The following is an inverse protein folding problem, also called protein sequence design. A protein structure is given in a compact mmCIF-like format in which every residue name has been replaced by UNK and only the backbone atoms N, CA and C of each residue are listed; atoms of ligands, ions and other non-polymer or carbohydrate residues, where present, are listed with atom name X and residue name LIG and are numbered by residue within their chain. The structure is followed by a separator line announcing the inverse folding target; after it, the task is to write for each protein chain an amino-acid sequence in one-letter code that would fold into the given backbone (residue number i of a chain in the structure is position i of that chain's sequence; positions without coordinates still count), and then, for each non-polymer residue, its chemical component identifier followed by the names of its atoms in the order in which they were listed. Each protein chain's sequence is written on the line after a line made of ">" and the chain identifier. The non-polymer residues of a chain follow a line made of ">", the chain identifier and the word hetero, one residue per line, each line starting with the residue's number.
data_IF_846885627290
#
_entry.id   IF_846885627290
#
_cell.length_a   1.000
_cell.length_b   1.000
_cell.length_c   1.000
_cell.angle_alpha   90.00
_cell.angle_beta   90.00
_cell.angle_gamma   90.00
#
_symmetry.space_group_name_H-M   'P 1'
#
loop_
_entity.id
_entity.type
_entity.pdbx_description
1 polymer ?
#
# COMPACT_ATOMS: atom_id res chain seq x y z
N UNK A 1 -2.68 62.01 37.88
CA UNK A 1 -3.23 61.79 36.95
C UNK A 1 -2.58 60.24 36.47
N UNK A 2 -2.78 59.30 36.89
CA UNK A 2 -2.29 58.51 36.27
C UNK A 2 -2.86 57.88 35.29
N UNK A 3 -1.26 57.25 34.31
CA UNK A 3 -1.84 56.91 32.72
C UNK A 3 -1.86 55.30 32.78
N UNK A 4 -3.14 54.41 32.81
CA UNK A 4 -3.18 53.39 32.71
C UNK A 4 -2.59 52.66 31.18
N UNK A 5 -1.27 51.82 30.96
CA UNK A 5 -1.08 51.89 29.57
C UNK A 5 -1.73 49.86 30.01
N UNK A 6 -2.75 50.26 28.71
CA UNK A 6 -3.01 48.56 28.31
C UNK A 6 -2.72 48.19 27.51
N UNK A 7 -1.83 46.85 27.93
CA UNK A 7 -1.03 46.24 26.88
C UNK A 7 -2.17 45.15 26.43
N UNK A 8 -2.58 45.26 24.87
CA UNK A 8 -3.32 44.06 24.47
C UNK A 8 -2.23 43.15 23.55
N UNK A 9 -2.83 42.27 24.72
CA UNK A 9 -2.06 40.61 24.19
C UNK A 9 -3.37 40.62 23.04
N UNK A 10 -2.23 40.77 21.61
CA UNK A 10 -2.73 39.98 20.74
C UNK A 10 -2.39 38.70 20.56
N UNK A 11 -2.81 37.36 21.27
CA UNK A 11 -3.28 36.01 20.66
C UNK A 11 -3.15 35.95 19.49
N UNK A 12 -2.27 35.09 18.91
CA UNK A 12 -1.91 34.78 17.58
C UNK A 12 -2.75 33.03 17.99
N UNK A 13 -3.70 32.52 17.91
CA UNK A 13 -3.97 31.13 17.73
C UNK A 13 -3.18 31.13 16.55
N UNK A 14 -2.04 30.01 16.92
CA UNK A 14 -1.45 28.94 15.66
C UNK A 14 -2.65 27.78 15.85
N UNK A 15 -3.68 27.85 14.75
CA UNK A 15 -4.33 26.18 14.82
C UNK A 15 -3.05 25.12 14.17
N UNK A 16 -2.90 24.62 15.25
CA UNK A 16 -2.46 23.51 15.03
C UNK A 16 -3.65 22.68 14.32
N UNK A 17 -2.89 22.42 13.14
CA UNK A 17 -3.64 21.53 11.98
C UNK A 17 -3.12 20.00 12.49
N UNK A 18 -3.86 19.50 13.18
CA UNK A 18 -4.52 17.40 13.42
C UNK A 18 -3.97 17.44 12.51
N UNK A 19 -2.98 16.95 12.16
CA UNK A 19 -2.28 15.83 11.12
C UNK A 19 -3.33 14.21 11.55
N UNK A 20 -4.38 14.37 11.16
CA UNK A 20 -4.97 12.90 11.25
C UNK A 20 -3.96 11.81 10.97
N UNK A 21 -2.77 11.00 11.76
CA UNK A 21 -2.26 9.94 11.24
C UNK A 21 -3.24 8.98 10.63
N UNK A 22 -2.70 8.77 9.30
CA UNK A 22 -3.45 7.73 8.20
C UNK A 22 -2.18 7.30 7.85
N UNK A 23 -2.72 5.60 7.24
CA UNK A 23 -1.25 4.48 7.43
C UNK A 23 -0.40 5.37 8.24
N UNK A 24 -0.43 4.43 9.05
CA UNK A 24 0.24 5.14 10.67
C UNK A 24 1.34 6.01 10.29
N UNK A 25 1.23 7.41 10.50
CA UNK A 25 1.86 8.51 10.49
C UNK A 25 1.77 9.15 8.70
N UNK A 26 1.11 8.52 7.87
CA UNK A 26 0.54 8.76 6.54
C UNK A 26 -0.03 10.30 6.27
N UNK A 27 -0.71 10.66 5.10
CA UNK A 27 -1.59 11.51 4.55
C UNK A 27 -2.54 11.17 4.08
N UNK A 28 -3.93 12.31 3.67
CA UNK A 28 -4.71 11.44 2.82
C UNK A 28 -4.36 11.67 1.45
N UNK A 29 -4.18 10.81 0.54
CA UNK A 29 -3.67 10.78 -1.23
C UNK A 29 -4.57 12.32 -1.78
N UNK A 30 -3.92 13.01 -2.58
CA UNK A 30 -4.43 13.59 -3.32
C UNK A 30 -5.69 12.74 -4.58
N UNK A 31 -6.91 12.82 -4.45
CA UNK A 31 -8.01 12.57 -5.05
C UNK A 31 -7.67 11.78 -6.31
N UNK A 32 -7.47 10.36 -6.63
CA UNK A 32 -7.46 9.92 -7.56
C UNK A 32 -5.45 10.10 -8.13
N UNK A 33 -5.13 10.67 -7.61
CA UNK A 33 -3.67 10.20 -7.73
C UNK A 33 -3.06 9.62 -7.96
N UNK A 34 -3.52 7.42 -7.27
CA UNK A 34 -3.55 6.63 -7.42
C UNK A 34 -3.99 6.24 -8.16
N UNK A 35 -3.76 5.87 -9.42
CA UNK A 35 -4.97 5.55 -10.29
C UNK A 35 -5.28 4.00 -10.96
N UNK A 36 -4.00 3.26 -10.41
CA UNK A 36 -3.67 2.07 -10.88
C UNK A 36 -4.01 1.04 -9.16
N UNK A 37 -4.02 1.88 -7.80
CA UNK A 37 -4.62 1.17 -6.60
C UNK A 37 -6.12 0.79 -7.15
N UNK A 38 -5.98 -0.76 -5.73
CA UNK A 38 -7.26 -1.40 -6.21
C UNK A 38 -7.68 -1.72 -4.80
N UNK A 39 -9.19 -2.12 -4.46
CA UNK A 39 -9.80 -2.46 -3.22
C UNK A 39 -10.02 -4.06 -3.37
N UNK A 40 -9.97 -4.91 -3.24
CA UNK A 40 -10.34 -6.28 -2.83
C UNK A 40 -11.13 -6.14 -1.60
N UNK A 41 -12.45 -6.90 -2.03
CA UNK A 41 -13.28 -6.79 -1.68
C UNK A 41 -14.54 -8.05 -1.21
N UNK A 42 -14.87 -7.99 0.00
CA UNK A 42 -15.87 -9.43 0.36
C UNK A 42 -17.01 -8.66 0.88
N UNK A 43 -17.19 -7.48 0.50
CA UNK A 43 -18.57 -7.35 1.02
C UNK A 43 -17.86 -5.71 2.02
N UNK A 44 -16.83 -5.50 2.11
CA UNK A 44 -15.95 -4.63 3.39
C UNK A 44 -14.46 -4.77 2.30
N UNK A 45 -13.71 -4.10 2.41
CA UNK A 45 -12.03 -3.58 1.96
C UNK A 45 -11.58 -4.84 2.98
N UNK A 46 -10.43 -5.44 2.15
CA UNK A 46 -9.80 -6.53 3.06
C UNK A 46 -8.68 -6.46 3.13
N UNK A 47 -7.90 -6.44 1.58
CA UNK A 47 -6.29 -6.27 0.98
C UNK A 47 -6.24 -5.17 -0.40
N UNK A 48 -5.43 -4.40 -0.63
CA UNK A 48 -4.98 -3.57 -1.94
C UNK A 48 -4.73 -5.05 -2.32
N UNK A 49 -4.48 -3.91 -4.15
CA UNK A 49 -3.70 -4.18 -5.18
C UNK A 49 -3.36 -3.36 -5.65
N UNK A 50 -3.05 -3.64 -7.11
CA UNK A 50 -2.16 -2.85 -8.02
C UNK A 50 -2.74 -3.51 -9.34
N UNK A 51 -3.31 -2.45 -10.10
CA UNK A 51 -3.40 -3.00 -11.85
C UNK A 51 -2.62 -2.96 -12.41
N UNK A 52 -2.11 -3.91 -12.98
CA UNK A 52 -1.01 -3.86 -13.93
C UNK A 52 -0.90 -4.13 -15.27
N UNK A 53 -1.70 -4.26 -15.93
CA UNK A 53 -2.85 -4.57 -17.25
C UNK A 53 -4.02 -4.28 -17.04
N UNK A 54 -4.92 -3.75 -17.88
CA UNK A 54 -6.44 -3.61 -18.40
C UNK A 54 -7.55 -4.45 -17.73
N UNK A 55 -6.58 -5.48 -17.36
CA UNK A 55 -7.48 -7.06 -16.86
C UNK A 55 -6.54 -8.04 -15.83
N UNK A 56 -5.28 -7.40 -15.36
CA UNK A 56 -4.32 -7.98 -14.37
C UNK A 56 -4.18 -7.43 -13.01
N UNK A 57 -4.63 -7.40 -11.97
CA UNK A 57 -3.84 -7.15 -10.74
C UNK A 57 -3.14 -7.50 -10.32
N UNK A 58 -1.96 -6.84 -9.45
CA UNK A 58 -0.73 -7.55 -8.93
C UNK A 58 -1.59 -7.58 -7.01
N UNK A 59 -1.43 -8.50 -6.39
CA UNK A 59 -1.45 -8.64 -5.25
C UNK A 59 -0.97 -9.45 -4.12
N UNK A 60 -0.79 -9.55 -2.59
CA UNK A 60 -0.15 -10.65 -1.96
C UNK A 60 -0.69 -11.94 -1.70
N UNK A 61 -0.24 -12.86 -1.50
CA UNK A 61 -0.82 -14.75 -1.80
C UNK A 61 -1.61 -14.36 0.07
N UNK A 62 -1.21 -14.42 0.81
CA UNK A 62 -1.94 -14.09 1.75
C UNK A 62 -3.22 -13.75 1.86
N UNK A 63 -4.10 -12.72 0.78
CA UNK A 63 -4.57 -12.17 0.47
C UNK A 63 -5.75 -13.52 -0.31
N UNK A 64 -4.85 -14.22 -0.46
CA UNK A 64 -6.28 -15.04 -1.38
C UNK A 64 -7.58 -15.23 -0.50
N UNK A 65 -8.65 -15.21 -1.92
CA UNK A 65 -9.98 -15.79 -1.27
C UNK A 65 -10.61 -16.06 -2.41
N UNK A 66 -11.20 -17.48 -2.26
CA UNK A 66 -11.74 -17.95 -3.78
C UNK A 66 -12.90 -17.30 -4.25
N UNK A 67 -13.22 -16.24 -4.31
CA UNK A 67 -14.77 -15.06 -4.67
C UNK A 67 -14.25 -14.39 -3.71
N UNK A 68 -13.99 -12.75 -4.89
CA UNK A 68 -14.33 -11.43 -4.31
C UNK A 68 -13.60 -10.25 -5.62
N UNK A 69 -14.87 -8.96 -5.19
CA UNK A 69 -14.81 -8.13 -6.13
C UNK A 69 -13.63 -7.38 -6.19
N UNK A 70 -13.35 -6.98 -7.56
CA UNK A 70 -12.41 -5.70 -7.44
C UNK A 70 -13.31 -4.51 -7.55
N UNK A 71 -12.41 -3.68 -6.78
CA UNK A 71 -12.97 -2.44 -6.96
C UNK A 71 -11.87 -1.32 -7.56
N UNK A 72 -11.91 -0.80 -8.47
CA UNK A 72 -11.35 0.46 -8.99
C UNK A 72 -11.76 1.62 -9.19
N UNK A 73 -10.90 2.88 -9.12
CA UNK A 73 -11.31 4.39 -9.05
C UNK A 73 -11.71 4.61 -8.01
N UNK A 74 -11.46 3.93 -6.68
CA UNK A 74 -11.66 4.20 -5.47
C UNK A 74 -11.20 5.50 -4.87
N UNK A 75 -11.21 6.32 -3.61
CA UNK A 75 -10.93 6.90 -3.28
C UNK A 75 -11.43 7.35 -1.89
N UNK A 76 -12.51 7.42 -1.98
CA UNK A 76 -13.54 7.19 -0.51
C UNK A 76 -14.05 5.71 -0.83
N UNK A 77 -13.93 4.69 0.48
CA UNK A 77 -14.43 3.31 -0.20
C UNK A 77 -15.76 3.25 0.86
N UNK A 78 -16.34 4.41 1.45
CA UNK A 78 -17.43 4.13 2.06
C UNK A 78 -18.64 5.11 1.15
N UNK A 79 -18.50 5.68 0.11
CA UNK A 79 -19.52 6.27 -1.15
C UNK A 79 -19.42 6.21 -1.89
N UNK A 80 -20.25 6.25 -2.95
CA UNK A 80 -20.01 6.23 -4.34
C UNK A 80 -19.56 7.51 -5.06
N UNK A 81 -18.34 7.71 -5.68
CA UNK A 81 -18.29 9.08 -5.95
C UNK A 81 -17.93 9.22 -7.82
N UNK A 82 -18.85 8.03 -8.59
CA UNK A 82 -18.72 8.19 -9.54
C UNK A 82 -17.71 7.78 -10.64
N UNK A 83 -16.93 7.57 -9.71
CA UNK A 83 -15.23 7.37 -10.56
C UNK A 83 -14.94 5.81 -11.00
N UNK A 84 -15.93 4.88 -9.69
CA UNK A 84 -15.34 3.63 -9.79
C UNK A 84 -15.90 2.31 -10.78
N UNK A 85 -14.93 1.51 -10.61
CA UNK A 85 -15.47 0.37 -11.67
C UNK A 85 -15.40 -1.05 -10.58
N UNK A 86 -16.44 -1.71 -10.52
CA UNK A 86 -16.35 -2.76 -9.85
C UNK A 86 -16.50 -4.22 -10.86
N UNK A 87 -15.67 -5.03 -10.70
CA UNK A 87 -15.01 -6.02 -11.51
C UNK A 87 -14.86 -7.08 -11.02
N UNK A 88 -15.69 -8.85 -10.58
CA UNK A 88 -15.37 -9.60 -10.03
C UNK A 88 -14.21 -10.42 -10.67
N UNK A 89 -13.57 -11.15 -9.51
CA UNK A 89 -12.38 -12.47 -10.13
C UNK A 89 -12.98 -13.49 -10.60
N UNK A 90 -12.36 -13.71 -11.89
CA UNK A 90 -12.42 -14.86 -12.75
C UNK A 90 -11.16 -15.99 -12.57
N UNK A 91 -10.30 -15.53 -12.20
CA UNK A 91 -9.36 -15.96 -11.77
C UNK A 91 -8.05 -16.05 -10.57
N UNK A 92 -8.06 -16.35 -9.67
CA UNK A 92 -6.44 -16.07 -8.44
C UNK A 92 -5.56 -17.16 -8.45
N UNK A 93 -4.90 -16.39 -8.58
CA UNK A 93 -3.17 -17.48 -9.13
C UNK A 93 -2.23 -16.88 -7.99
N UNK A 94 -2.13 -17.53 -7.10
CA UNK A 94 -0.90 -17.77 -5.79
C UNK A 94 0.21 -17.85 -6.26
N UNK A 95 1.60 -17.65 -6.58
CA UNK A 95 3.11 -17.98 -6.17
C UNK A 95 2.88 -19.29 -5.69
N UNK A 96 3.58 -20.41 -6.62
CA UNK A 96 3.70 -22.11 -6.06
C UNK A 96 3.98 -22.23 -4.87
N UNK A 97 5.45 -21.36 -5.10
CA UNK A 97 6.45 -21.41 -3.58
C UNK A 97 5.90 -20.52 -1.86
N UNK A 98 4.48 -19.89 -2.23
CA UNK A 98 4.61 -18.76 -1.27
C UNK A 98 4.50 -19.59 0.26
N UNK A 99 5.10 -19.51 0.72
CA UNK A 99 5.44 -19.94 2.78
C UNK A 99 4.56 -19.22 3.20
N UNK A 100 3.19 -19.40 3.56
CA UNK A 100 2.65 -19.13 4.40
C UNK A 100 3.19 -18.67 6.26
N UNK A 101 4.27 -18.96 6.47
CA UNK A 101 4.84 -19.16 7.82
C UNK A 101 5.94 -18.25 7.44
N UNK A 102 6.50 -18.61 6.48
CA UNK A 102 7.86 -17.13 6.46
C UNK A 102 7.42 -16.01 5.81
N UNK A 103 6.37 -15.93 4.60
CA UNK A 103 5.60 -15.21 3.73
C UNK A 103 6.75 -14.88 2.77
N UNK A 104 7.43 -15.88 2.46
CA UNK A 104 8.35 -16.26 1.30
C UNK A 104 7.57 -16.18 -0.20
N UNK A 105 7.63 -15.46 -1.12
CA UNK A 105 6.92 -15.91 -2.40
C UNK A 105 5.49 -15.13 -2.35
N UNK A 106 5.27 -13.77 -1.38
CA UNK A 106 3.92 -13.64 -0.49
C UNK A 106 3.55 -12.02 -1.99
N UNK A 107 3.26 -13.49 -3.27
CA UNK A 107 2.89 -12.64 -4.67
C UNK A 107 1.81 -13.18 -5.23
N UNK A 108 0.59 -13.08 -5.38
CA UNK A 108 -0.27 -13.30 -6.20
C UNK A 108 -1.01 -12.46 -7.69
N UNK A 109 -1.89 -13.47 -9.14
CA UNK A 109 -2.41 -12.62 -10.03
C UNK A 109 -3.94 -12.92 -9.64
N UNK A 110 -4.56 -11.61 -9.91
CA UNK A 110 -6.08 -12.00 -10.16
C UNK A 110 -6.22 -11.30 -11.61
N UNK A 111 -7.25 -12.32 -12.04
CA UNK A 111 -7.95 -11.99 -13.65
C UNK A 111 -9.01 -11.27 -13.77
N UNK A 112 -9.06 -10.26 -13.84
CA UNK A 112 -10.67 -9.53 -13.77
C UNK A 112 -11.52 -10.38 -14.78
N UNK A 113 -13.00 -10.16 -14.67
CA UNK A 113 -13.72 -10.77 -15.54
C UNK A 113 -14.32 -10.18 -16.74
N UNK A 114 -13.60 -8.50 -16.69
CA UNK A 114 -13.92 -8.23 -18.10
C UNK A 114 -12.58 -6.96 -17.82
N UNK A 115 -11.67 -6.31 -19.07
CA UNK A 115 -11.12 -5.56 -18.86
C UNK A 115 -11.23 -4.55 -18.28
N UNK A 116 -10.77 -3.44 -17.13
CA UNK A 116 -11.06 -2.25 -16.73
C UNK A 116 -11.10 -1.01 -17.71
N UNK A 117 -11.87 -0.03 -18.16
CA UNK A 117 -11.87 0.83 -18.73
C UNK A 117 -11.01 2.03 -18.37
N UNK A 118 -9.84 1.74 -18.99
CA UNK A 118 -8.41 2.78 -18.69
C UNK A 118 -8.77 4.20 -19.03
N UNK A 119 -8.99 5.49 -17.58
CA UNK A 119 -9.02 6.56 -18.02
C UNK A 119 -7.82 7.53 -16.73
N UNK A 120 -8.72 8.54 -16.50
CA UNK A 120 -8.01 9.44 -15.07
C UNK A 120 -8.03 8.73 -13.65
N UNK A 121 -8.84 8.12 -13.64
CA UNK A 121 -9.46 7.63 -12.81
C UNK A 121 -8.93 5.92 -12.43
N UNK A 122 -8.68 5.45 -13.38
CA UNK A 122 -8.36 3.82 -13.26
C UNK A 122 -7.33 3.51 -14.56
N UNK A 123 -5.85 3.22 -14.23
CA UNK A 123 -5.13 3.29 -15.07
C UNK A 123 -3.86 2.16 -14.42
N UNK A 124 -3.34 1.66 -15.60
CA UNK A 124 -2.04 0.62 -15.33
C UNK A 124 -0.65 1.56 -14.32
N UNK A 125 -0.17 0.72 -13.43
CA UNK A 125 0.99 0.86 -13.07
C UNK A 125 2.08 -0.02 -13.94
N UNK A 126 3.31 0.07 -14.07
CA UNK A 126 4.56 -0.68 -15.09
C UNK A 126 5.07 -1.49 -13.86
N UNK A 127 5.62 -2.26 -14.10
CA UNK A 127 6.56 -2.95 -13.41
C UNK A 127 7.97 -2.64 -13.56
N UNK A 128 8.45 -3.16 -12.44
CA UNK A 128 10.03 -2.47 -12.68
C UNK A 128 10.47 -3.03 -13.51
N UNK A 129 12.11 -2.07 -14.21
CA UNK A 129 12.87 -2.69 -14.87
C UNK A 129 13.91 -2.95 -13.91
N UNK A 130 14.34 -2.65 -12.94
CA UNK A 130 15.21 -3.33 -11.90
C UNK A 130 14.72 -3.38 -10.54
N UNK A 131 15.46 -3.77 -9.71
CA UNK A 131 15.31 -3.95 -8.29
C UNK A 131 15.45 -2.23 -7.16
N UNK A 132 14.79 -2.14 -6.57
CA UNK A 132 15.04 -0.60 -5.72
C UNK A 132 16.53 -0.63 -5.35
N UNK A 133 16.75 0.77 -5.21
CA UNK A 133 18.28 0.99 -4.22
C UNK A 133 17.86 1.03 -2.80
N UNK A 134 18.28 0.83 -2.12
CA UNK A 134 18.33 1.66 -0.64
C UNK A 134 18.40 3.13 -1.01
N UNK A 135 17.77 3.72 0.19
CA UNK A 135 17.40 5.57 0.24
C UNK A 135 16.40 5.31 -1.32
N UNK A 136 16.08 5.06 -2.24
CA UNK A 136 14.81 5.16 -3.30
C UNK A 136 13.74 5.37 -2.45
N UNK A 137 13.29 6.80 -2.64
CA UNK A 137 12.07 6.82 -2.39
C UNK A 137 10.67 6.05 -2.90
N UNK A 138 9.73 5.70 -2.61
CA UNK A 138 8.74 4.70 -2.69
C UNK A 138 7.24 5.67 -1.78
N UNK A 139 5.86 5.92 -2.62
CA UNK A 139 4.78 5.70 -2.24
C UNK A 139 4.05 4.61 -1.88
N UNK A 140 3.88 4.44 -0.72
CA UNK A 140 2.99 3.16 -0.05
C UNK A 140 1.70 4.00 -0.25
N UNK A 141 0.44 3.24 -0.19
CA UNK A 141 -1.12 3.65 -0.34
C UNK A 141 -1.37 2.84 0.12
N UNK A 142 -2.71 2.83 0.90
CA UNK A 142 -3.71 2.02 0.96
C UNK A 142 -5.08 2.74 2.15
N UNK A 143 -6.04 1.77 2.16
CA UNK A 143 -7.25 2.38 3.27
C UNK A 143 -6.30 0.99 4.63
N UNK A 144 -5.59 0.47 4.78
CA UNK A 144 -4.93 0.06 6.41
C UNK A 144 -5.71 0.94 7.76
N UNK A 145 -5.32 0.22 8.65
CA UNK A 145 -5.90 0.68 9.58
C UNK A 145 -4.40 1.93 10.00
N UNK A 146 -4.75 2.98 10.54
CA UNK A 146 -4.14 4.45 10.91
C UNK A 146 -3.61 4.19 12.30
N UNK A 147 -4.04 3.61 13.25
CA UNK A 147 -3.38 3.22 14.31
C UNK A 147 -2.14 2.42 14.90
N UNK A 148 -1.13 2.87 15.28
CA UNK A 148 0.03 1.75 15.55
C UNK A 148 -0.50 1.04 17.16
N UNK A 149 -1.48 1.64 17.92
CA UNK A 149 -2.23 0.91 18.78
C UNK A 149 -3.61 1.21 18.64
N UNK A 150 -4.65 0.09 18.52
CA UNK A 150 -5.72 0.35 18.70
C UNK A 150 -6.09 0.04 16.70
N UNK A 151 -7.49 0.57 16.41
CA UNK A 151 -8.39 0.31 15.34
C UNK A 151 -9.07 1.70 14.58
N UNK A 152 -8.41 2.39 13.64
CA UNK A 152 -9.26 3.00 12.64
C UNK A 152 -9.19 3.34 11.04
N UNK A 153 -9.96 2.56 11.05
CA UNK A 153 -9.59 2.31 9.27
C UNK A 153 -10.43 3.43 8.68
N UNK A 154 -9.87 4.06 7.47
CA UNK A 154 -10.00 5.12 7.27
C UNK A 154 -10.98 4.66 5.74
N UNK A 155 -11.99 5.68 5.39
CA UNK A 155 -12.60 5.70 4.24
C UNK A 155 -11.63 6.69 3.07
N UNK A 156 -11.04 7.47 3.15
CA UNK A 156 -10.21 8.21 2.56
C UNK A 156 -9.38 7.38 2.34
N UNK A 157 -8.54 6.77 0.93
CA UNK A 157 -7.40 6.85 0.73
C UNK A 157 -5.89 7.17 1.55
N UNK A 158 -5.35 6.20 1.58
CA UNK A 158 -4.10 7.00 2.89
C UNK A 158 -2.73 6.89 1.88
N UNK A 159 -2.06 7.68 1.86
CA UNK A 159 -0.28 7.86 1.18
C UNK A 159 0.32 7.80 2.29
N UNK A 160 1.88 7.01 2.41
CA UNK A 160 3.30 7.51 2.80
C UNK A 160 4.26 7.35 1.65
N UNK A 161 5.23 8.49 1.89
CA UNK A 161 6.27 8.09 1.23
C UNK A 161 7.70 7.91 2.56
N UNK A 162 8.16 6.37 2.11
CA UNK A 162 9.19 6.18 2.85
C UNK A 162 10.33 5.44 2.03
N UNK A 163 11.39 5.56 2.33
CA UNK A 163 12.62 5.06 1.79
C UNK A 163 12.81 3.51 1.65
N UNK A 164 13.09 3.03 0.91
CA UNK A 164 13.90 1.77 0.78
C UNK A 164 15.05 1.50 1.60
N UNK A 165 15.43 0.55 2.53
CA UNK A 165 16.26 0.61 3.63
C UNK A 165 17.19 -0.61 3.05
N UNK A 166 18.66 -0.16 3.28
CA UNK A 166 19.53 -1.69 3.66
C UNK A 166 19.17 -2.70 4.23
N UNK A 167 19.22 -3.69 3.00
CA UNK A 167 19.01 -5.34 3.72
C UNK A 167 19.50 -5.51 5.05
N UNK A 168 20.36 -5.25 5.03
CA UNK A 168 20.95 -5.25 6.70
C UNK A 168 20.01 -5.07 8.19
N UNK A 169 19.58 -3.77 7.66
CA UNK A 169 18.57 -3.41 8.59
C UNK A 169 17.24 -4.51 8.18
N UNK A 170 16.64 -4.96 7.61
CA UNK A 170 15.78 -5.90 7.24
C UNK A 170 16.25 -6.99 7.65
N UNK A 171 17.60 -7.65 7.89
CA UNK A 171 17.89 -9.08 8.46
C UNK A 171 18.22 -9.31 9.78
N UNK A 172 18.38 -7.84 10.05
CA UNK A 172 18.54 -7.39 11.88
C UNK A 172 16.85 -7.52 12.46
N UNK A 173 15.70 -6.82 11.84
CA UNK A 173 14.51 -6.69 12.34
C UNK A 173 14.24 -8.15 12.16
N UNK A 174 14.37 -9.14 10.97
CA UNK A 174 13.78 -10.07 10.58
C UNK A 174 13.98 -11.27 10.58
N UNK A 175 15.52 -11.96 11.60
CA UNK A 175 16.51 -12.72 11.43
C UNK A 175 16.14 -14.25 10.83
N UNK A 176 14.75 -14.52 11.22
CA UNK A 176 14.68 -15.71 10.56
C UNK A 176 13.31 -15.65 9.61
N UNK A 177 12.49 -14.46 9.18
CA UNK A 177 11.75 -14.24 7.90
C UNK A 177 12.03 -13.91 6.72
N UNK A 178 13.33 -12.59 6.64
CA UNK A 178 14.02 -11.75 5.60
C UNK A 178 14.46 -12.93 4.60
N UNK A 179 13.47 -12.81 3.22
CA UNK A 179 14.75 -13.59 2.30
C UNK A 179 14.91 -12.58 1.17
N UNK A 180 15.85 -13.30 0.30
CA UNK A 180 16.06 -12.62 -1.11
C UNK A 180 14.71 -12.16 -1.90
N UNK A 181 13.77 -12.59 -1.31
CA UNK A 181 12.42 -12.07 -1.94
C UNK A 181 11.60 -10.87 -1.30
N UNK A 182 12.52 -10.41 -0.21
CA UNK A 182 11.53 -9.55 0.04
C UNK A 182 12.43 -8.16 0.42
N UNK A 183 12.07 -6.54 0.70
CA UNK A 183 13.02 -5.48 1.01
C UNK A 183 11.72 -4.98 2.23
N UNK A 184 12.86 -3.95 2.68
CA UNK A 184 11.74 -3.00 3.76
C UNK A 184 11.68 -1.53 3.56
N UNK A 185 11.00 -0.75 3.42
CA UNK A 185 10.59 0.75 3.05
C UNK A 185 10.01 0.72 4.58
N UNK A 186 10.49 1.98 4.40
CA UNK A 186 9.87 2.80 6.60
C UNK A 186 10.87 3.45 7.25
N UNK A 187 10.68 3.20 8.45
CA UNK A 187 11.66 4.35 9.50
C UNK A 187 12.01 3.67 10.39
N UNK A 188 13.43 3.67 10.79
CA UNK A 188 13.54 2.76 11.71
C UNK A 188 13.19 3.18 13.12
N UNK A 189 13.22 4.42 13.17
CA UNK A 189 12.37 5.50 14.42
C UNK A 189 11.29 5.22 15.00
N UNK A 190 10.43 4.23 14.08
CA UNK A 190 8.77 3.89 14.06
C UNK A 190 7.84 5.10 13.85
N UNK A 191 6.78 5.00 14.09
CA UNK A 191 5.75 6.22 13.88
C UNK A 191 5.42 6.07 12.73
N UNK A 192 5.90 5.65 11.45
CA UNK A 192 5.87 5.43 10.20
C UNK A 192 5.32 4.27 9.67
N UNK A 193 4.31 3.65 9.12
CA UNK A 193 4.17 2.20 8.27
C UNK A 193 3.01 2.23 7.50
N UNK A 194 3.13 0.95 7.01
CA UNK A 194 1.52 0.08 6.40
C UNK A 194 1.21 -0.95 7.40
N UNK A 195 -0.33 -0.78 7.51
CA UNK A 195 -1.10 -1.62 8.32
C UNK A 195 -1.79 -2.69 7.95
N UNK A 196 -2.29 -3.19 8.70
CA UNK A 196 -3.69 -3.60 8.40
C UNK A 196 -4.76 -3.27 7.56
N UNK A 197 -4.61 -4.36 6.88
CA UNK A 197 -5.87 -3.83 5.65
C UNK A 197 -5.02 -3.00 4.47
N UNK A 198 -3.99 -2.92 4.45
CA UNK A 198 -2.73 -1.99 3.26
C UNK A 198 -2.16 -3.52 2.91
N UNK A 199 -2.79 -4.48 3.11
CA UNK A 199 -2.20 -5.76 2.47
C UNK A 199 -2.32 -5.99 0.84
N UNK A 200 -1.33 -6.45 0.29
CA UNK A 200 -1.06 -6.25 -1.32
C UNK A 200 -1.20 -4.89 -1.76
N UNK A 201 -1.52 -4.13 -1.42
CA UNK A 201 -1.30 -2.83 -1.77
C UNK A 201 -0.32 -2.70 -2.50
N UNK A 202 -0.16 -1.25 -3.00
CA UNK A 202 1.26 -1.04 -3.79
C UNK A 202 2.18 -0.45 -3.00
N UNK A 203 3.62 -0.55 -3.47
CA UNK A 203 4.83 0.34 -3.14
C UNK A 203 5.52 0.65 -4.68
N UNK A 204 5.13 2.06 -4.93
CA UNK A 204 5.74 2.81 -6.10
C UNK A 204 6.80 3.72 -6.29
N UNK A 205 8.10 3.21 -6.70
CA UNK A 205 9.03 4.25 -6.49
C UNK A 205 9.21 4.59 -8.16
N UNK A 206 9.88 5.56 -8.27
CA UNK A 206 9.93 6.13 -9.63
C UNK A 206 9.18 6.12 -10.71
N UNK A 207 7.61 5.22 -10.17
CA UNK A 207 6.35 5.62 -11.21
C UNK A 207 6.56 4.11 -11.75
N UNK A 208 7.34 3.30 -10.94
CA UNK A 208 7.42 1.40 -11.15
C UNK A 208 7.14 0.71 -10.13
N UNK A 209 5.96 0.17 -9.97
CA UNK A 209 5.40 -1.04 -9.12
C UNK A 209 6.81 -1.62 -8.87
N UNK A 210 7.74 -1.13 -7.68
CA UNK A 210 8.73 -2.13 -6.95
C UNK A 210 8.10 -3.39 -5.56
N UNK A 211 6.82 -2.63 -4.81
CA UNK A 211 6.75 -3.79 -3.79
C UNK A 211 4.96 -4.14 -3.56
N UNK A 212 4.92 -5.48 -3.09
CA UNK A 212 3.57 -5.63 -2.52
C UNK A 212 3.89 -5.34 -1.28
N UNK A 213 2.77 -5.40 -0.59
CA UNK A 213 2.62 -4.98 0.74
C UNK A 213 2.51 -6.19 1.20
N UNK A 214 3.17 -6.83 2.54
CA UNK A 214 3.67 -7.86 2.50
C UNK A 214 3.22 -8.60 4.35
N UNK A 215 4.06 -7.94 4.92
CA UNK A 215 4.20 -7.69 6.61
C UNK A 215 5.10 -7.16 7.40
N UNK A 216 4.37 -7.02 8.02
CA UNK A 216 5.08 -5.79 9.91
C UNK A 216 5.15 -6.86 11.01
N UNK A 217 5.79 -6.34 12.29
CA UNK A 217 5.34 -6.84 13.81
C UNK A 217 5.10 -5.45 14.34
N UNK A 218 3.74 -5.95 14.18
CA UNK A 218 2.63 -4.41 14.72
C UNK A 218 2.98 -3.60 13.54
N UNK A 219 2.75 -2.58 13.72
CA UNK A 219 2.50 -1.27 12.55
C UNK A 219 3.34 -0.02 12.94
N UNK A 220 4.18 0.46 12.62
CA UNK A 220 4.83 1.73 12.85
C UNK A 220 5.42 1.73 14.48
N UNK A 221 6.28 0.15 14.70
CA UNK A 221 7.25 -0.30 15.57
C UNK A 221 8.39 0.21 15.69
N UNK A 222 9.06 0.78 16.31
CA UNK A 222 10.72 0.94 16.48
C UNK A 222 11.56 -0.43 16.18
N UNK A 223 12.61 -0.11 15.31
CA UNK A 223 13.49 -1.09 14.99
C UNK A 223 12.48 -2.31 14.03
N UNK A 224 11.03 -2.40 13.81
CA UNK A 224 10.02 -2.98 12.76
C UNK A 224 9.68 -2.56 11.40
N UNK A 225 10.31 -2.42 10.66
CA UNK A 225 10.50 -1.48 9.71
C UNK A 225 8.86 -2.17 8.80
N UNK A 226 8.21 -1.92 7.48
CA UNK A 226 7.43 -2.93 6.95
C UNK A 226 8.86 -3.95 6.11
N UNK A 227 7.57 -4.84 5.44
CA UNK A 227 8.11 -5.66 4.71
C UNK A 227 7.48 -5.88 3.21
N UNK A 228 7.81 -5.89 2.94
CA UNK A 228 7.61 -5.77 1.11
C UNK A 228 7.81 -6.71 0.19
N UNK A 229 7.07 -7.70 -0.94
CA UNK A 229 7.56 -8.53 -1.85
C UNK A 229 8.63 -7.85 -3.27
N UNK A 230 9.40 -8.18 -3.38
CA UNK A 230 10.10 -7.74 -3.83
C UNK A 230 9.74 -8.02 -5.41
N UNK A 231 8.87 -7.37 -6.25
CA UNK A 231 8.16 -7.28 -7.64
C UNK A 231 9.27 -7.61 -8.80
N UNK A 232 10.45 -7.19 -8.55
CA UNK A 232 11.82 -7.31 -9.42
C UNK A 232 12.38 -8.72 -9.66
N UNK A 233 11.91 -9.64 -8.22
CA UNK A 233 12.07 -10.89 -8.84
C UNK A 233 11.11 -11.96 -9.50
N UNK A 234 9.86 -11.50 -9.69
CA UNK A 234 8.83 -12.42 -9.98
C UNK A 234 8.61 -11.52 -11.69
N UNK A 235 9.43 -10.65 -12.38
CA UNK A 235 8.86 -10.30 -13.66
C UNK A 235 8.94 -11.77 -14.62
N UNK A 236 9.23 -12.53 -14.69
CA UNK A 236 9.56 -13.85 -15.41
C UNK A 236 7.80 -14.56 -15.17
N UNK A 237 7.71 -14.76 -13.70
CA UNK A 237 6.82 -15.58 -13.71
C UNK A 237 5.28 -14.63 -13.59
N UNK A 238 5.36 -12.90 -13.52
CA UNK A 238 4.04 -12.47 -13.80
C UNK A 238 3.80 -13.07 -15.81
N UNK A 239 4.76 -12.55 -16.19
CA UNK A 239 5.03 -12.18 -17.66
C UNK A 239 4.26 -13.81 -18.15
N UNK A 240 4.95 -14.76 -17.92
CA UNK A 240 4.40 -16.04 -17.90
C UNK A 240 3.30 -16.95 -17.55
N UNK A 241 2.64 -16.17 -16.52
CA UNK A 241 1.22 -16.25 -15.71
C UNK A 241 0.06 -15.17 -17.03
N UNK A 242 0.53 -14.32 -17.21
CA UNK A 242 -0.42 -13.42 -18.10
C UNK A 242 -0.48 -13.76 -19.54
N UNK A 243 0.46 -14.36 -20.20
CA UNK A 243 0.46 -14.82 -21.59
C UNK A 243 0.15 -16.56 -21.52
N UNK A 244 -0.64 -17.19 -20.19
CA UNK A 244 -0.85 -18.40 -19.88
C UNK A 244 -2.10 -18.74 -19.90
N UNK A 245 -3.00 -17.59 -19.27
CA UNK A 245 -4.48 -17.06 -19.36
C UNK A 245 -4.57 -16.25 -19.93
#
# INVERSE_FOLDING_TARGET
>A
MKLLLICALLGVAVAFEDDDDKIVGGYTCTKNSVPYIVSLNVGYHYCGGSLITSQWVLSAAHCYKPNFDVRLGEHNIAVREGTEQFISSVKVITHSNYNCFTFDNDIMLIKLASPATLNSYVNTVSLPSGCPAAGTRCLIAGWGNTLSDGENYPDLLQCLNAPVLPSSQCSIAYPWRFTSNMFCAGFIEGGKDSCQGDSGGPVVCDGQLHGVVSFGKGCAQRDYPGVYTKVCNYISWIENTITSY
#
